data_IF_052286324514
#
_entry.id   IF_052286324514
#
_cell.length_a   1.000
_cell.length_b   1.000
_cell.length_c   1.000
_cell.angle_alpha   90.00
_cell.angle_beta   90.00
_cell.angle_gamma   90.00
#
_symmetry.space_group_name_H-M   'P 1'
#
loop_
_entity.id
_entity.type
_entity.pdbx_description
1 polymer ?
#
# COMPACT_ATOMS: atom_id res chain seq x y z
N UNK A 1 2.63 -16.93 5.71
CA UNK A 1 3.09 -16.27 5.08
C UNK A 1 2.65 -14.41 5.61
N UNK A 2 3.84 -13.70 5.70
CA UNK A 2 4.09 -12.09 6.92
C UNK A 2 4.83 -11.53 5.95
N UNK A 3 4.20 -10.11 5.63
CA UNK A 3 4.37 -8.90 5.35
C UNK A 3 4.14 -8.64 3.83
N UNK A 4 3.42 -7.64 4.22
CA UNK A 4 2.22 -7.41 3.22
C UNK A 4 2.30 -6.14 3.28
N UNK A 5 2.96 -5.53 2.03
CA UNK A 5 3.26 -3.79 1.34
C UNK A 5 1.97 -2.99 1.52
N UNK A 6 1.56 -2.39 1.91
CA UNK A 6 0.85 -1.44 2.09
C UNK A 6 0.45 0.20 2.99
N UNK A 7 0.02 1.20 1.86
CA UNK A 7 0.65 2.08 2.56
C UNK A 7 -1.17 2.37 2.95
N UNK A 8 -0.78 2.82 5.11
CA UNK A 8 -2.00 3.19 5.33
C UNK A 8 -2.27 5.08 6.30
N UNK A 9 -3.18 5.78 6.57
CA UNK A 9 -3.04 6.56 7.27
C UNK A 9 -3.44 6.23 9.16
N UNK A 10 -2.14 6.62 10.00
CA UNK A 10 -2.55 6.80 11.38
C UNK A 10 -3.64 8.49 11.46
N UNK A 11 -5.11 8.25 11.80
CA UNK A 11 -5.16 9.61 12.40
C UNK A 11 -6.01 9.27 14.00
N UNK A 12 -6.25 9.94 14.21
CA UNK A 12 -7.53 9.75 15.54
C UNK A 12 -6.96 8.66 16.30
N UNK A 13 -5.51 8.17 16.50
CA UNK A 13 -5.69 6.99 17.14
C UNK A 13 -6.04 5.64 16.54
N UNK A 14 -5.85 5.76 15.44
CA UNK A 14 -6.45 4.28 14.19
C UNK A 14 -5.80 4.84 13.34
N UNK A 15 -5.81 3.15 12.71
CA UNK A 15 -4.83 3.10 11.60
C UNK A 15 -5.85 2.91 10.63
N UNK A 16 -6.19 3.89 9.40
CA UNK A 16 -6.81 3.24 7.64
C UNK A 16 -6.86 3.11 6.70
N UNK A 17 -6.92 2.36 5.96
CA UNK A 17 -6.99 1.68 4.61
C UNK A 17 -7.89 1.47 3.74
N UNK A 18 -6.74 0.98 2.71
CA UNK A 18 -8.15 0.19 1.29
C UNK A 18 -7.36 -0.62 0.78
N UNK A 19 -8.61 -2.02 1.10
CA UNK A 19 -8.00 -2.86 0.28
C UNK A 19 -9.49 -3.55 -0.20
N UNK A 20 -10.20 -4.14 0.41
CA UNK A 20 -11.71 -4.48 0.00
C UNK A 20 -12.57 -3.87 1.00
N UNK A 21 -12.99 -2.26 0.97
CA UNK A 21 -13.49 -1.51 1.43
C UNK A 21 -12.63 -0.75 2.40
N UNK A 22 -12.82 0.20 3.35
CA UNK A 22 -11.88 0.81 3.67
C UNK A 22 -12.02 0.16 5.51
N UNK A 23 -10.59 -0.13 6.05
CA UNK A 23 -10.28 -1.31 6.77
C UNK A 23 -9.89 0.10 7.91
N UNK A 24 -10.04 -0.46 8.97
CA UNK A 24 -9.38 0.37 10.13
C UNK A 24 -8.83 -0.54 11.46
N UNK A 25 -7.57 -0.12 12.32
CA UNK A 25 -7.37 -0.69 13.45
C UNK A 25 -7.01 0.02 14.25
N UNK A 26 -6.05 -0.28 15.69
CA UNK A 26 -4.87 0.56 16.56
C UNK A 26 -4.02 0.32 15.45
N UNK A 27 -3.25 1.45 15.45
CA UNK A 27 -1.81 1.40 14.32
C UNK A 27 -1.00 0.13 15.42
N UNK A 28 -0.67 -0.79 14.02
CA UNK A 28 0.35 -1.39 14.25
C UNK A 28 -0.61 -3.27 14.88
N UNK A 29 -1.82 -3.31 15.13
CA UNK A 29 -2.56 -4.10 15.31
C UNK A 29 -3.10 -5.28 14.03
N UNK A 30 -2.85 -4.79 12.70
CA UNK A 30 -3.44 -5.15 11.81
C UNK A 30 -2.77 -6.38 11.21
N UNK A 31 -3.20 -7.46 10.69
CA UNK A 31 -2.20 -8.25 9.96
C UNK A 31 -0.99 -8.13 9.20
N UNK A 32 -0.87 -6.71 9.10
CA UNK A 32 0.44 -6.14 8.56
C UNK A 32 1.47 -5.83 9.34
N UNK A 33 0.93 -5.92 11.08
CA UNK A 33 2.23 -5.33 11.83
C UNK A 33 2.46 -4.21 12.36
N UNK A 34 3.09 -3.27 12.97
CA UNK A 34 3.72 -2.14 13.15
C UNK A 34 4.36 -1.62 11.64
N UNK A 35 3.72 -0.25 11.59
CA UNK A 35 4.30 0.64 10.54
C UNK A 35 6.55 0.85 10.64
N UNK A 36 6.45 -0.19 9.54
CA UNK A 36 8.16 0.41 9.49
C UNK A 36 8.50 1.66 9.16
N UNK A 37 7.54 2.42 8.97
CA UNK A 37 8.01 3.71 8.39
C UNK A 37 6.69 4.51 8.78
N UNK A 38 6.93 5.41 9.37
CA UNK A 38 5.94 6.63 9.86
C UNK A 38 6.24 8.01 9.20
N UNK A 39 5.81 8.21 8.01
CA UNK A 39 5.89 10.10 7.45
C UNK A 39 4.69 11.02 8.22
N UNK A 40 5.47 11.89 9.12
CA UNK A 40 4.69 12.64 9.25
C UNK A 40 3.66 13.97 8.19
N UNK A 41 3.05 13.87 7.78
CA UNK A 41 2.35 14.44 6.67
C UNK A 41 2.11 15.68 7.31
N UNK A 42 1.30 16.00 8.61
CA UNK A 42 1.00 17.15 9.39
C UNK A 42 -0.10 17.24 10.81
N UNK A 43 -0.59 17.87 10.71
CA UNK A 43 -1.64 18.16 12.39
C UNK A 43 -2.73 18.50 11.24
N UNK A 44 -3.85 18.27 11.40
CA UNK A 44 -5.46 18.83 11.16
C UNK A 44 -6.03 19.51 12.19
N UNK A 45 -7.02 20.59 11.97
CA UNK A 45 -8.27 20.90 12.23
C UNK A 45 -9.30 20.39 12.53
N UNK A 46 -9.47 19.39 11.53
CA UNK A 46 -10.85 18.59 11.81
C UNK A 46 -10.65 17.33 12.36
N UNK A 47 -12.22 17.61 12.99
CA UNK A 47 -12.66 16.69 13.87
C UNK A 47 -12.65 14.95 13.53
N UNK A 48 -12.47 14.16 14.55
CA UNK A 48 -12.93 12.47 14.48
C UNK A 48 -14.16 12.29 13.72
N UNK A 49 -15.32 13.49 13.52
CA UNK A 49 -16.38 13.46 13.30
C UNK A 49 -16.72 14.00 11.50
N UNK A 50 -15.76 14.57 11.08
CA UNK A 50 -16.02 15.10 10.40
C UNK A 50 -14.80 14.28 9.43
N UNK A 51 -14.08 13.13 9.53
CA UNK A 51 -13.52 12.78 8.70
C UNK A 51 -14.37 11.28 8.94
N UNK A 52 -15.11 11.21 9.83
CA UNK A 52 -16.13 9.65 9.68
C UNK A 52 -17.14 9.84 8.53
N UNK A 53 -17.80 11.37 8.87
CA UNK A 53 -18.44 11.90 7.66
C UNK A 53 -17.87 11.41 5.51
N UNK A 54 -16.39 12.22 6.03
CA UNK A 54 -15.38 12.06 4.75
C UNK A 54 -15.68 10.55 4.21
N UNK A 55 -14.94 9.73 5.42
CA UNK A 55 -14.87 8.28 4.81
C UNK A 55 -16.32 7.52 4.15
N UNK A 56 -17.77 8.14 4.94
CA UNK A 56 -18.73 7.71 4.35
C UNK A 56 -19.13 8.20 3.18
N UNK A 57 -19.03 9.55 2.96
CA UNK A 57 -18.92 9.80 1.41
C UNK A 57 -18.19 8.90 0.40
N UNK A 58 -16.88 8.97 0.52
CA UNK A 58 -15.97 7.86 -0.29
C UNK A 58 -16.22 6.44 -0.31
N UNK A 59 -17.30 6.18 0.52
CA UNK A 59 -17.75 4.31 -0.03
C UNK A 59 -18.18 4.30 -1.00
N UNK A 60 -18.52 5.01 -2.34
CA UNK A 60 -18.71 4.51 -3.73
C UNK A 60 -17.41 4.51 -4.53
N UNK A 61 -16.70 5.30 -3.82
CA UNK A 61 -15.18 5.12 -4.39
C UNK A 61 -14.42 3.98 -3.61
N UNK A 62 -13.78 4.02 -2.00
CA UNK A 62 -13.54 2.87 -1.76
C UNK A 62 -14.41 1.85 -1.05
N UNK A 63 -15.39 0.84 -1.59
CA UNK A 63 -16.29 -0.40 -1.28
C UNK A 63 -15.46 -1.58 -1.90
N UNK A 64 -16.05 -2.86 -1.12
CA UNK A 64 -15.47 -3.99 -1.23
C UNK A 64 -15.00 -4.72 -2.82
N UNK A 65 -15.55 -3.91 -3.89
CA UNK A 65 -15.62 -4.39 -5.12
C UNK A 65 -14.76 -3.07 -5.79
N UNK A 66 -14.58 -2.30 -5.38
CA UNK A 66 -14.10 -1.12 -6.12
C UNK A 66 -12.44 -0.95 -6.11
N UNK A 67 -11.87 -1.95 -5.85
CA UNK A 67 -9.90 -2.06 -5.28
C UNK A 67 -9.60 -2.50 -6.92
N UNK A 68 -9.00 -1.63 -7.65
CA UNK A 68 -7.99 -1.55 -8.66
C UNK A 68 -7.25 -1.16 -8.21
N UNK A 69 -5.33 -1.93 -8.74
CA UNK A 69 -4.45 -1.70 -8.45
C UNK A 69 -3.92 -0.59 -9.01
N UNK A 70 -4.32 -0.02 -10.59
CA UNK A 70 -4.07 0.70 -11.34
C UNK A 70 -4.73 2.07 -10.94
N UNK A 71 -6.31 1.84 -10.43
CA UNK A 71 -6.68 3.18 -10.82
C UNK A 71 -7.43 3.34 -9.31
N UNK A 72 -7.43 2.73 -8.45
CA UNK A 72 -7.86 2.64 -7.48
C UNK A 72 -7.29 1.46 -6.24
N UNK A 73 -6.29 1.92 -5.35
CA UNK A 73 -5.80 1.23 -4.23
C UNK A 73 -5.23 2.15 -3.16
N UNK A 74 -4.65 1.03 -2.21
CA UNK A 74 -4.69 2.00 -1.01
C UNK A 74 -3.38 3.31 -0.96
N UNK A 75 -2.70 3.31 -2.14
CA UNK A 75 -1.76 4.84 -1.81
C UNK A 75 -3.12 5.80 -2.55
N UNK A 76 -3.99 5.49 -3.64
CA UNK A 76 -5.23 6.57 -3.94
C UNK A 76 -6.31 6.84 -2.38
N UNK A 77 -6.40 5.76 -1.78
CA UNK A 77 -6.97 6.20 -0.80
C UNK A 77 -6.41 7.13 0.78
N UNK A 78 -5.03 6.64 1.00
CA UNK A 78 -4.03 7.15 1.05
C UNK A 78 -3.47 8.93 1.06
N UNK A 79 -3.44 9.00 -0.40
CA UNK A 79 -3.74 10.30 -1.13
C UNK A 79 -4.91 11.10 -0.70
N UNK A 80 -6.00 10.35 -1.22
CA UNK A 80 -7.65 11.19 -0.88
C UNK A 80 -7.40 11.83 0.93
N UNK A 81 -7.26 10.98 1.24
CA UNK A 81 -7.46 11.39 3.26
C UNK A 81 -6.53 12.10 3.37
N UNK A 82 -5.17 12.11 3.22
CA UNK A 82 -4.07 12.87 3.23
C UNK A 82 -4.19 14.44 2.59
N UNK A 83 -4.83 14.57 1.80
CA UNK A 83 -5.34 15.54 0.84
C UNK A 83 -6.37 16.37 1.48
N UNK A 84 -7.14 15.53 2.39
CA UNK A 84 -8.37 16.36 3.10
C UNK A 84 -8.11 16.68 4.17
N UNK A 85 -7.35 15.87 5.01
CA UNK A 85 -7.19 15.95 6.51
C UNK A 85 -5.92 17.53 6.31
N UNK A 86 -4.93 17.11 5.39
CA UNK A 86 -3.90 18.24 5.71
C UNK A 86 -3.67 18.99 4.36
N UNK A 87 -4.18 19.00 3.20
CA UNK A 87 -4.09 19.45 2.18
C UNK A 87 -2.53 19.46 1.01
N UNK A 88 -2.18 18.34 1.60
CA UNK A 88 -0.18 17.62 1.22
C UNK A 88 -0.27 16.16 0.49
N UNK A 89 0.79 16.42 -0.38
CA UNK A 89 0.81 15.12 -1.02
C UNK A 89 1.82 15.21 -1.14
N UNK A 90 2.67 13.87 -1.25
CA UNK A 90 3.87 13.06 -1.52
C UNK A 90 4.30 13.45 -3.04
N UNK A 91 5.52 14.50 -3.48
CA UNK A 91 5.78 14.70 -4.63
C UNK A 91 6.39 14.34 -5.13
N UNK A 92 6.51 13.17 -6.38
CA UNK A 92 7.69 12.45 -6.55
C UNK A 92 8.48 13.02 -7.40
N UNK A 93 7.94 14.23 -8.56
CA UNK A 93 8.63 14.83 -9.55
C UNK A 93 8.01 15.75 -10.68
N UNK A 94 8.59 15.89 -11.60
CA UNK A 94 7.75 16.41 -12.66
C UNK A 94 8.39 15.68 -13.89
N UNK A 95 7.96 15.43 -14.56
CA UNK A 95 7.91 14.81 -15.87
C UNK A 95 8.09 15.19 -17.23
N UNK A 96 8.74 15.32 -18.58
CA UNK A 96 8.36 15.95 -19.90
C UNK A 96 7.54 14.80 -20.75
N UNK A 97 7.04 13.46 -20.36
CA UNK A 97 6.61 12.63 -20.99
C UNK A 97 5.25 12.73 -20.78
N UNK A 98 4.82 12.54 -22.43
CA UNK A 98 3.27 13.10 -22.67
C UNK A 98 2.11 11.68 -21.97
N UNK A 99 0.38 12.40 -22.11
CA UNK A 99 -0.07 11.38 -21.95
C UNK A 99 -0.08 10.37 -22.32
N UNK A 100 -0.08 10.31 -23.71
CA UNK A 100 0.08 9.36 -24.62
C UNK A 100 1.21 7.96 -24.22
N UNK A 101 2.39 8.89 -24.12
CA UNK A 101 3.42 7.80 -23.62
C UNK A 101 3.21 6.82 -22.37
N UNK A 102 2.81 7.79 -21.74
CA UNK A 102 2.49 7.31 -19.97
C UNK A 102 1.43 5.56 -20.32
N UNK A 103 0.70 6.50 -21.30
CA UNK A 103 -0.78 5.80 -21.52
C UNK A 103 0.24 4.19 -21.98
N UNK A 104 0.93 3.86 -22.94
CA UNK A 104 1.70 3.19 -23.88
C UNK A 104 2.16 2.51 -23.04
N UNK A 105 3.43 2.93 -21.97
CA UNK A 105 4.05 2.25 -20.53
C UNK A 105 2.84 1.16 -19.58
N UNK A 106 1.32 2.05 -19.50
CA UNK A 106 0.54 1.57 -18.88
C UNK A 106 0.00 0.44 -19.26
N UNK A 107 -0.24 -0.18 -20.75
CA UNK A 107 -0.38 -0.78 -21.14
C UNK A 107 0.60 -2.08 -21.48
N UNK A 108 1.83 -1.52 -21.66
CA UNK A 108 3.01 -2.42 -21.53
C UNK A 108 3.21 -3.08 -20.10
N UNK A 109 2.57 -2.37 -18.82
CA UNK A 109 2.86 -3.36 -17.59
C UNK A 109 1.36 -3.52 -17.34
N UNK A 110 0.29 -3.85 -17.97
CA UNK A 110 -0.21 -4.83 -17.68
C UNK A 110 -0.71 -6.25 -17.43
N UNK A 111 0.62 -6.72 -18.16
CA UNK A 111 1.40 -8.26 -17.84
C UNK A 111 1.47 -8.85 -17.12
N UNK A 112 2.18 -7.31 -16.22
CA UNK A 112 3.17 -7.71 -15.56
C UNK A 112 2.79 -7.43 -13.96
N UNK A 113 1.71 -6.29 -14.23
CA UNK A 113 0.88 -5.89 -13.25
C UNK A 113 -0.83 -6.58 -13.00
N UNK A 114 -1.26 -7.52 -12.96
CA UNK A 114 -2.51 -8.03 -12.68
C UNK A 114 -3.39 -8.23 -11.68
N UNK A 115 -4.41 -9.13 -11.38
CA UNK A 115 -5.07 -9.82 -10.78
C UNK A 115 -4.30 -10.82 -10.52
N UNK A 116 -3.97 -11.70 -11.53
CA UNK A 116 -3.13 -13.16 -11.18
C UNK A 116 -2.03 -12.97 -11.04
N UNK A 117 -1.11 -11.76 -11.35
CA UNK A 117 0.39 -11.43 -11.48
C UNK A 117 0.59 -10.91 -9.66
N UNK A 118 -1.05 -10.17 -9.27
CA UNK A 118 -0.31 -9.73 -7.97
C UNK A 118 0.36 -10.54 -7.27
N UNK A 119 1.58 -10.44 -6.68
CA UNK A 119 2.65 -10.88 -5.51
C UNK A 119 2.87 -9.85 -4.74
N UNK A 120 2.71 -10.85 -3.49
CA UNK A 120 2.97 -9.65 -2.38
C UNK A 120 4.11 -9.30 -1.83
N UNK A 121 5.25 -10.30 -2.54
CA UNK A 121 6.77 -9.65 -2.01
C UNK A 121 7.14 -9.39 -3.06
N UNK A 122 6.94 -9.90 -4.73
CA UNK A 122 7.85 -9.33 -5.80
C UNK A 122 7.22 -8.45 -6.70
N UNK A 123 6.07 -8.18 -6.65
CA UNK A 123 4.90 -7.80 -7.13
C UNK A 123 3.60 -7.50 -7.11
N UNK A 124 4.18 -6.37 -6.51
CA UNK A 124 2.46 -5.03 -5.38
C UNK A 124 2.06 -3.50 -5.96
N UNK A 125 1.67 -3.06 -5.45
CA UNK A 125 1.28 -1.93 -5.24
C UNK A 125 2.57 -0.94 -5.25
N UNK A 126 3.57 -1.29 -4.72
CA UNK A 126 5.09 -0.69 -4.53
C UNK A 126 5.76 -0.86 -5.54
N UNK A 127 6.10 -1.96 -6.03
CA UNK A 127 6.75 -2.41 -7.13
C UNK A 127 6.00 -1.72 -8.40
N UNK A 128 4.88 -1.48 -8.84
CA UNK A 128 3.97 -0.92 -9.84
C UNK A 128 4.35 0.86 -9.60
N UNK A 129 4.21 1.06 -7.88
CA UNK A 129 4.96 2.68 -8.35
C UNK A 129 6.36 3.20 -8.23
N UNK A 130 6.82 1.98 -8.00
CA UNK A 130 8.27 2.63 -8.17
C UNK A 130 8.71 2.28 -9.76
N UNK A 131 7.82 1.85 -9.96
CA UNK A 131 8.08 1.82 -12.10
C UNK A 131 7.83 2.56 -12.53
N UNK A 132 6.46 2.96 -12.67
CA UNK A 132 5.77 4.81 -12.70
C UNK A 132 6.44 5.52 -12.34
N UNK A 133 7.48 5.74 -11.12
CA UNK A 133 8.12 6.83 -10.94
C UNK A 133 9.24 6.81 -11.61
N UNK A 134 9.95 5.53 -11.28
CA UNK A 134 11.33 5.50 -12.60
C UNK A 134 10.94 5.96 -13.89
N UNK A 135 9.76 5.31 -14.45
CA UNK A 135 9.57 5.64 -16.12
C UNK A 135 9.53 7.34 -16.06
N UNK A 136 8.33 8.07 -15.30
CA UNK A 136 8.33 9.45 -14.96
C UNK A 136 9.12 9.85 -14.93
N UNK A 137 9.55 9.81 -14.03
CA UNK A 137 10.17 11.17 -13.00
C UNK A 137 11.92 10.43 -13.01
N UNK A 138 12.53 9.52 -13.57
CA UNK A 138 13.48 8.82 -12.97
C UNK A 138 14.22 8.72 -11.74
N UNK A 139 13.41 8.53 -10.74
CA UNK A 139 13.44 7.90 -9.57
C UNK A 139 12.46 7.17 -8.95
N UNK A 140 13.25 6.18 -7.95
CA UNK A 140 12.45 5.37 -7.18
C UNK A 140 11.58 6.05 -6.24
N UNK A 141 10.38 5.48 -5.99
CA UNK A 141 10.22 5.79 -4.41
C UNK A 141 11.24 5.17 -3.49
N UNK A 142 11.42 5.69 -2.72
CA UNK A 142 12.08 6.07 -1.46
C UNK A 142 13.13 4.19 -1.24
N UNK A 143 13.90 4.48 -1.31
CA UNK A 143 14.66 2.67 -1.72
C UNK A 143 14.22 1.56 -0.30
N UNK A 144 13.85 2.13 1.04
CA UNK A 144 13.44 1.34 1.94
C UNK A 144 12.27 1.24 1.64
N UNK A 145 11.53 1.88 0.67
CA UNK A 145 9.74 0.82 0.21
C UNK A 145 9.94 0.01 -0.44
N UNK A 146 11.47 0.13 -1.47
CA UNK A 146 11.75 -1.22 -2.34
C UNK A 146 12.45 -1.94 -1.95
N UNK A 147 13.26 -2.05 -0.91
CA UNK A 147 14.76 -2.86 -0.52
C UNK A 147 13.94 -3.74 0.36
N UNK A 148 12.88 -3.68 1.21
CA UNK A 148 12.02 -4.23 2.47
C UNK A 148 11.80 -6.25 2.20
N UNK A 149 11.52 -6.48 1.23
CA UNK A 149 11.49 -7.90 1.38
C UNK A 149 13.00 -8.65 1.15
N UNK A 150 14.20 -7.79 0.79
CA UNK A 150 15.35 -7.97 1.18
C UNK A 150 15.74 -7.87 2.56
N UNK A 151 15.42 -7.13 3.31
CA UNK A 151 15.89 -6.74 4.62
C UNK A 151 14.98 -7.36 5.54
N UNK A 152 14.12 -7.71 4.93
CA UNK A 152 12.95 -8.55 6.33
C UNK A 152 13.72 -9.79 6.02
N UNK A 153 14.11 -10.96 4.93
CA UNK A 153 14.77 -11.77 4.52
C UNK A 153 16.14 -12.33 5.46
N UNK A 154 16.88 -11.08 5.35
CA UNK A 154 17.90 -11.00 6.56
C UNK A 154 17.75 -10.84 7.67
N UNK A 155 16.64 -10.25 8.23
CA UNK A 155 16.27 -10.60 9.53
C UNK A 155 15.80 -11.83 10.47
N UNK A 156 16.39 -11.84 11.83
CA UNK A 156 16.05 -12.96 12.81
C UNK A 156 14.51 -12.85 12.51
N UNK A 157 14.09 -12.40 12.49
CA UNK A 157 12.25 -12.50 11.91
C UNK A 157 11.97 -13.50 11.23
N UNK A 158 12.91 -13.47 9.82
CA UNK A 158 12.46 -14.27 8.60
C UNK A 158 12.62 -15.72 9.13
N UNK A 159 13.76 -16.14 10.18
CA UNK A 159 14.26 -17.38 10.03
C UNK A 159 13.09 -18.33 11.01
N UNK A 160 12.47 -16.62 12.39
CA UNK A 160 11.52 -17.62 13.19
C UNK A 160 9.85 -18.00 11.63
N UNK A 161 9.77 -16.93 11.15
CA UNK A 161 8.47 -17.10 10.58
C UNK A 161 8.57 -18.60 9.39
N UNK A 162 9.92 -19.15 9.18
CA UNK A 162 10.11 -20.02 8.18
C UNK A 162 9.53 -21.12 9.43
N UNK A 163 10.12 -21.25 10.42
CA UNK A 163 10.34 -22.17 11.30
C UNK A 163 8.59 -22.77 11.69
N UNK A 164 8.18 -21.45 11.97
CA UNK A 164 6.43 -21.64 12.00
C UNK A 164 5.91 -22.03 11.27
N UNK A 165 6.11 -22.04 9.79
CA UNK A 165 5.42 -22.63 8.62
C UNK A 165 6.03 -24.37 8.34
N UNK A 166 6.94 -24.64 8.85
CA UNK A 166 7.57 -25.65 8.34
C UNK A 166 6.98 -26.59 9.34
N UNK A 167 6.65 -26.34 10.47
CA UNK A 167 5.63 -26.88 11.85
C UNK A 167 4.36 -27.59 11.46
N UNK A 168 3.41 -26.34 10.46
CA UNK A 168 2.37 -26.59 10.22
C UNK A 168 2.09 -27.31 8.79
N UNK A 169 2.98 -28.59 8.66
CA UNK A 169 3.00 -29.39 7.24
C UNK A 169 2.48 -30.41 8.04
N UNK A 170 2.35 -30.88 9.10
CA UNK A 170 3.35 -32.10 9.86
C UNK A 170 1.75 -32.40 10.26
N UNK A 171 0.86 -31.89 10.24
CA UNK A 171 -0.28 -31.61 11.31
C UNK A 171 -1.31 -32.09 9.95
N UNK A 172 -1.04 -32.09 8.69
CA UNK A 172 -2.21 -32.24 7.46
C UNK A 172 -1.86 -33.75 6.88
N UNK A 173 -1.41 -34.31 7.85
CA UNK A 173 -0.55 -35.59 7.11
C UNK A 173 -1.63 -36.94 8.04
N UNK A 174 -2.33 -36.93 9.03
CA UNK A 174 -3.37 -38.27 9.15
C UNK A 174 -4.54 -37.65 9.88
N UNK A 175 -5.59 -37.85 8.81
CA UNK A 175 -6.70 -38.36 9.00
C UNK A 175 -7.65 -38.80 7.81
#
# INVERSE_FOLDING_TARGET
>A
IEGIWHTSVEVFGREYYFQSGVIHSEPGKTHHGEALEKIKMGVTSLTAEMFKDFLYEMEHKYNDTSYDLFKNNCNHFSNDVTLFLVGKTIKMGVTSLTAEMFKDFLYEMEHKYNDTSYDLFKNNCNHFSNDVTLFLVGKTIPDHILLLPEIFMESPLYKMFIGMNSDKKEDEGQQ
#
